data_IF_886371013634
#
_entry.id   IF_886371013634
#
_cell.length_a   1.000
_cell.length_b   1.000
_cell.length_c   1.000
_cell.angle_alpha   90.00
_cell.angle_beta   90.00
_cell.angle_gamma   90.00
#
_symmetry.space_group_name_H-M   'P 1'
#
loop_
_entity.id
_entity.type
_entity.pdbx_description
1 polymer ?
#
# COMPACT_ATOMS: atom_id res chain seq x y z
N UNK A 1 -2.50 -35.53 -10.06
CA UNK A 1 -1.38 -35.58 -10.22
C UNK A 1 -1.02 -34.13 -10.36
N UNK A 2 -0.85 -33.58 -8.86
CA UNK A 2 -0.28 -31.82 -9.02
C UNK A 2 1.41 -32.01 -8.76
N UNK A 3 2.05 -32.19 -9.65
CA UNK A 3 3.85 -31.79 -9.54
C UNK A 3 4.16 -30.54 -8.84
N UNK A 4 4.67 -30.35 -7.79
CA UNK A 4 4.96 -28.98 -7.16
C UNK A 4 6.24 -28.23 -7.69
N UNK A 5 6.29 -26.64 -7.95
CA UNK A 5 7.79 -26.64 -8.83
C UNK A 5 8.53 -26.45 -7.86
N UNK A 6 9.65 -26.51 -8.80
CA UNK A 6 11.00 -26.87 -7.79
C UNK A 6 11.13 -25.42 -6.81
N UNK A 7 11.72 -25.86 -5.88
CA UNK A 7 12.38 -25.38 -4.63
C UNK A 7 13.11 -24.50 -4.97
N UNK A 8 13.46 -22.59 -4.73
CA UNK A 8 14.35 -22.10 -5.00
C UNK A 8 14.88 -21.57 -3.88
N UNK A 9 16.23 -22.12 -3.03
CA UNK A 9 16.44 -21.05 -1.59
C UNK A 9 16.67 -20.00 -1.82
N UNK A 10 16.31 -18.94 -1.29
CA UNK A 10 16.03 -17.46 -1.37
C UNK A 10 15.87 -16.91 0.08
N UNK A 11 16.24 -17.17 1.04
CA UNK A 11 16.37 -16.33 2.65
C UNK A 11 17.58 -15.92 2.67
N UNK A 12 18.23 -15.22 2.44
CA UNK A 12 19.59 -14.41 3.61
C UNK A 12 18.50 -13.60 3.75
N UNK A 13 18.66 -13.20 5.24
CA UNK A 13 18.81 -12.15 6.44
C UNK A 13 17.13 -11.54 5.60
N UNK A 14 15.89 -11.33 6.60
CA UNK A 14 15.21 -10.47 7.44
C UNK A 14 15.71 -9.23 7.86
N UNK A 15 16.65 -8.66 7.66
CA UNK A 15 17.10 -7.13 8.76
C UNK A 15 15.55 -6.04 8.35
N UNK A 16 14.95 -6.68 9.33
CA UNK A 16 14.12 -6.10 10.35
C UNK A 16 13.74 -4.13 10.51
N UNK A 17 13.99 -3.73 9.64
CA UNK A 17 14.52 -2.06 10.04
C UNK A 17 14.93 -1.33 8.69
N UNK A 18 15.09 -1.36 7.21
CA UNK A 18 15.56 -0.63 6.38
C UNK A 18 14.63 -1.02 5.51
N UNK A 19 14.49 0.08 4.65
CA UNK A 19 13.81 -0.45 3.12
C UNK A 19 14.74 -0.93 2.07
N UNK A 20 14.33 -2.57 1.76
CA UNK A 20 15.21 -3.20 1.20
C UNK A 20 15.23 -2.61 -0.17
N UNK A 21 16.24 -2.87 -1.45
CA UNK A 21 17.02 -2.81 -2.32
C UNK A 21 15.26 -3.12 -3.51
N UNK A 22 14.51 -3.66 -3.39
CA UNK A 22 13.78 -4.00 -3.94
C UNK A 22 12.26 -3.28 -3.70
N UNK A 23 12.17 -2.81 -2.76
CA UNK A 23 11.47 -1.96 -1.79
C UNK A 23 11.94 -0.54 -2.06
N UNK A 24 13.04 -0.02 -2.32
CA UNK A 24 13.66 1.21 -2.87
C UNK A 24 13.48 1.25 -4.45
N UNK A 25 13.32 0.09 -5.46
CA UNK A 25 13.17 -0.30 -6.62
C UNK A 25 11.57 0.09 -6.73
N UNK A 26 10.67 -0.46 -6.03
CA UNK A 26 9.44 -0.54 -5.88
C UNK A 26 9.11 1.19 -5.98
N UNK A 27 9.51 1.81 -4.91
CA UNK A 27 9.69 3.42 -4.63
C UNK A 27 9.61 4.25 -6.04
N UNK A 28 11.35 3.72 -6.15
CA UNK A 28 11.40 4.41 -7.90
C UNK A 28 10.91 4.18 -8.87
N UNK A 29 10.29 2.59 -9.12
CA UNK A 29 9.32 2.29 -9.82
C UNK A 29 7.90 3.51 -9.83
N UNK A 30 7.57 4.12 -8.70
CA UNK A 30 6.27 4.66 -8.42
C UNK A 30 6.56 6.15 -8.73
N UNK A 31 7.84 6.39 -8.16
CA UNK A 31 8.75 7.69 -9.13
C UNK A 31 8.40 8.15 -10.38
N UNK A 32 8.81 6.89 -11.50
CA UNK A 32 8.31 7.08 -12.55
C UNK A 32 7.20 7.15 -13.40
N UNK A 33 5.99 6.59 -12.07
CA UNK A 33 4.39 7.11 -12.23
C UNK A 33 3.93 8.33 -12.40
N UNK A 34 5.03 8.87 -11.45
CA UNK A 34 4.52 10.54 -11.07
C UNK A 34 4.85 10.96 -12.32
N UNK A 35 6.10 10.72 -13.06
CA UNK A 35 7.16 11.84 -14.37
C UNK A 35 6.24 10.90 -15.40
N UNK A 36 5.49 9.91 -15.47
CA UNK A 36 4.57 9.23 -16.50
C UNK A 36 3.27 10.27 -16.36
N UNK A 37 2.61 10.24 -15.56
CA UNK A 37 1.54 11.07 -15.69
C UNK A 37 1.46 12.76 -15.90
N UNK A 38 3.26 13.16 -15.27
CA UNK A 38 3.11 14.35 -15.88
C UNK A 38 3.40 14.51 -17.37
N UNK A 39 3.19 13.51 -18.30
CA UNK A 39 3.86 13.58 -19.77
C UNK A 39 4.90 13.29 -20.78
N UNK A 40 5.76 12.83 -19.76
CA UNK A 40 7.36 12.51 -19.23
C UNK A 40 8.44 13.87 -19.80
N UNK A 41 7.87 14.99 -18.73
CA UNK A 41 8.78 15.68 -18.22
C UNK A 41 9.57 15.52 -16.92
N UNK A 42 10.80 15.75 -16.95
CA UNK A 42 11.39 15.68 -15.69
C UNK A 42 10.52 16.90 -14.34
N UNK A 43 10.56 16.40 -13.02
CA UNK A 43 9.75 16.73 -12.40
C UNK A 43 10.44 18.42 -11.54
N UNK A 44 11.34 18.71 -12.49
CA UNK A 44 12.14 20.38 -12.08
C UNK A 44 10.87 21.04 -13.48
N UNK A 45 11.11 20.68 -14.03
CA UNK A 45 10.76 21.23 -15.47
C UNK A 45 8.85 21.83 -15.44
N UNK A 46 8.21 21.09 -14.27
CA UNK A 46 6.64 21.51 -13.98
C UNK A 46 6.77 23.03 -13.90
N UNK A 47 6.19 23.67 -13.75
CA UNK A 47 5.40 25.08 -13.00
C UNK A 47 5.87 24.88 -11.67
N UNK A 48 6.57 25.72 -11.50
CA UNK A 48 7.80 25.55 -10.20
C UNK A 48 6.79 25.89 -8.48
N UNK A 49 5.54 26.51 -8.98
CA UNK A 49 4.76 26.09 -7.82
C UNK A 49 3.95 24.88 -7.42
N UNK A 50 3.72 23.41 -8.58
CA UNK A 50 3.52 22.32 -8.01
C UNK A 50 4.15 21.32 -8.11
N UNK A 51 5.31 20.91 -6.97
CA UNK A 51 5.88 19.54 -6.77
C UNK A 51 5.12 18.52 -6.42
N UNK A 52 4.49 17.47 -6.84
CA UNK A 52 4.05 16.21 -5.74
C UNK A 52 5.12 15.55 -5.02
N UNK A 53 4.96 15.06 -3.85
CA UNK A 53 5.53 14.72 -2.71
C UNK A 53 6.21 13.57 -3.37
N UNK A 54 7.60 13.86 -3.93
CA UNK A 54 7.85 12.26 -4.55
C UNK A 54 9.21 11.21 -2.83
N UNK A 55 7.59 10.80 -2.15
CA UNK A 55 8.35 9.94 -1.36
C UNK A 55 7.61 8.54 -1.56
N UNK A 56 7.55 8.44 -2.73
CA UNK A 56 7.33 6.84 -3.78
C UNK A 56 5.83 6.24 -3.24
N UNK A 57 4.94 6.70 -2.50
CA UNK A 57 3.82 6.49 -1.85
C UNK A 57 2.63 6.92 -2.60
N UNK A 58 2.09 6.50 -2.92
CA UNK A 58 0.22 6.84 -3.16
C UNK A 58 -0.70 7.36 -2.55
N UNK A 59 -1.11 7.96 -2.62
CA UNK A 59 -2.12 8.55 -2.10
C UNK A 59 -1.80 9.11 -0.78
N UNK A 60 -0.50 8.62 -0.16
CA UNK A 60 0.05 9.67 0.60
C UNK A 60 0.29 8.24 1.81
N UNK A 61 0.03 6.85 1.71
CA UNK A 61 -0.01 5.85 2.77
C UNK A 61 0.18 4.37 1.92
N UNK A 62 -0.28 4.41 0.52
CA UNK A 62 -0.37 3.32 -0.45
C UNK A 62 1.51 2.73 -0.83
N UNK A 63 1.91 2.01 -0.49
CA UNK A 63 2.93 0.91 -1.40
C UNK A 63 2.35 -0.01 -2.14
N UNK A 64 3.09 0.75 -3.40
CA UNK A 64 3.04 -0.27 -4.52
C UNK A 64 4.15 -1.33 -4.70
N UNK A 65 3.57 -2.87 -5.40
CA UNK A 65 4.87 -3.86 -5.70
C UNK A 65 5.19 -2.94 -7.25
N UNK A 66 6.53 -3.48 -7.80
CA UNK A 66 6.98 -3.15 -9.33
C UNK A 66 5.63 -4.17 -10.13
N UNK A 67 5.25 -5.00 -9.85
CA UNK A 67 4.19 -5.16 -10.58
C UNK A 67 2.98 -4.49 -10.98
N UNK A 68 2.38 -3.85 -9.83
CA UNK A 68 1.08 -2.97 -9.36
C UNK A 68 1.95 -1.54 -10.14
N UNK A 69 3.18 -0.99 -9.72
CA UNK A 69 3.78 0.35 -10.37
C UNK A 69 3.49 -0.45 -11.70
N UNK A 70 4.24 -1.35 -12.56
CA UNK A 70 4.28 -1.28 -14.00
C UNK A 70 2.84 -0.97 -14.96
N UNK A 71 2.00 -1.90 -14.18
CA UNK A 71 0.56 -1.79 -14.79
C UNK A 71 -0.05 -0.63 -14.80
N UNK A 72 0.28 0.36 -13.65
CA UNK A 72 0.01 2.02 -13.84
C UNK A 72 0.54 2.28 -14.89
N UNK A 73 1.77 2.17 -15.20
CA UNK A 73 2.62 3.13 -15.80
C UNK A 73 2.04 2.68 -17.17
N UNK A 74 2.06 1.36 -17.72
CA UNK A 74 1.23 0.74 -19.03
C UNK A 74 0.09 1.38 -19.43
N UNK A 75 -0.98 2.08 -17.91
CA UNK A 75 -1.83 2.19 -18.16
C UNK A 75 -2.10 3.80 -18.70
N UNK A 76 -1.12 4.22 -18.37
CA UNK A 76 -0.86 5.72 -18.37
C UNK A 76 -0.62 5.74 -19.89
N UNK A 77 0.89 4.71 -20.35
CA UNK A 77 1.74 4.82 -21.50
C UNK A 77 -0.08 4.59 -22.67
N UNK A 78 -0.64 3.72 -22.51
CA UNK A 78 -2.01 3.34 -23.81
C UNK A 78 -2.66 4.83 -23.40
N UNK A 79 -2.39 5.50 -22.65
CA UNK A 79 -3.82 6.65 -22.42
C UNK A 79 -2.92 8.28 -23.28
N UNK A 80 -1.74 8.28 -23.31
CA UNK A 80 -1.41 9.10 -23.94
C UNK A 80 -0.78 8.69 -25.46
N UNK A 81 -0.52 7.35 -25.98
CA UNK A 81 0.27 7.55 -27.76
C UNK A 81 -1.14 7.51 -28.16
N UNK A 82 -2.17 8.19 -28.38
CA UNK A 82 -2.97 8.61 -29.03
C UNK A 82 -4.20 10.10 -28.67
N UNK A 83 -3.00 11.08 -29.09
CA UNK A 83 -2.98 12.12 -29.39
C UNK A 83 -3.10 12.57 -30.92
N UNK A 84 -4.78 12.45 -31.04
CA UNK A 84 -5.64 13.08 -32.21
C UNK A 84 -5.25 14.73 -31.18
N UNK A 85 -4.62 15.55 -32.41
CA UNK A 85 -5.09 16.80 -32.39
C UNK A 85 -6.48 17.41 -32.05
N UNK A 86 -6.86 17.89 -31.07
CA UNK A 86 -8.24 18.22 -31.48
C UNK A 86 -9.52 17.74 -29.67
N UNK A 87 -9.30 16.67 -29.36
CA UNK A 87 -10.01 16.15 -28.80
C UNK A 87 -10.10 16.99 -26.94
N UNK A 88 -11.26 17.56 -26.81
CA UNK A 88 -11.81 17.78 -25.39
C UNK A 88 -11.06 17.02 -24.53
N UNK A 89 -10.17 17.62 -23.55
CA UNK A 89 -9.68 17.18 -22.06
C UNK A 89 -10.51 15.77 -21.65
N UNK A 90 -10.34 14.94 -22.15
CA UNK A 90 -10.91 13.20 -21.29
C UNK A 90 -10.46 13.17 -20.01
N UNK A 91 -11.43 13.54 -19.24
CA UNK A 91 -11.51 13.02 -18.10
C UNK A 91 -10.49 12.49 -17.14
N UNK A 92 -9.41 13.77 -16.16
CA UNK A 92 -8.85 12.48 -15.88
C UNK A 92 -9.27 11.60 -14.82
N UNK A 93 -9.19 10.05 -14.83
CA UNK A 93 -9.61 9.30 -14.35
C UNK A 93 -8.59 8.68 -13.59
N UNK A 94 -8.73 8.98 -12.31
CA UNK A 94 -7.91 8.57 -11.59
C UNK A 94 -7.16 7.04 -11.62
N UNK A 95 -6.16 6.79 -10.73
CA UNK A 95 -5.57 5.50 -10.49
C UNK A 95 -6.51 4.31 -9.80
N UNK A 96 -7.32 4.13 -10.84
CA UNK A 96 -8.56 3.01 -10.19
C UNK A 96 -7.81 1.62 -10.02
N UNK A 97 -7.47 1.35 -8.95
CA UNK A 97 -7.49 0.06 -8.85
C UNK A 97 -8.28 -1.16 -9.15
N UNK A 98 -9.66 -0.20 -8.40
CA UNK A 98 -10.89 -1.08 -8.93
C UNK A 98 -11.11 -1.24 -10.57
N UNK A 99 -10.66 -0.87 -11.69
CA UNK A 99 -10.97 -1.57 -12.48
C UNK A 99 -10.10 -2.08 -13.54
N UNK A 100 -8.60 -2.61 -12.46
CA UNK A 100 -7.92 -3.90 -13.12
C UNK A 100 -8.13 -4.93 -12.10
N UNK A 101 -9.30 -5.85 -12.25
CA UNK A 101 -9.39 -6.95 -11.38
C UNK A 101 -7.95 -8.01 -10.62
N UNK A 102 -6.95 -7.84 -11.71
CA UNK A 102 -5.37 -8.23 -10.97
C UNK A 102 -4.51 -6.97 -10.46
N UNK A 103 -5.11 -6.11 -10.16
CA UNK A 103 -4.22 -5.09 -9.35
C UNK A 103 -3.91 -5.59 -8.04
N UNK A 104 -4.59 -5.86 -6.94
CA UNK A 104 -4.82 -5.92 -5.55
C UNK A 104 -4.98 -7.55 -5.82
N UNK A 105 -3.78 -8.60 -5.56
CA UNK A 105 -4.25 -9.65 -5.34
C UNK A 105 -5.16 -9.88 -3.87
N UNK A 106 -6.11 -11.01 -3.76
CA UNK A 106 -6.97 -11.28 -2.54
C UNK A 106 -5.86 -12.04 -1.38
N UNK A 107 -6.04 -11.64 -0.48
CA UNK A 107 -6.35 -12.94 0.84
C UNK A 107 -7.18 -14.46 0.23
N UNK A 108 -6.54 -15.02 0.73
CA UNK A 108 -7.63 -16.60 0.79
C UNK A 108 -8.23 -16.23 2.37
N UNK A 109 -9.57 -16.02 2.33
CA UNK A 109 -10.11 -16.37 3.17
C UNK A 109 -10.70 -17.70 4.02
N UNK A 110 -10.22 -18.64 3.40
CA UNK A 110 -10.79 -19.90 4.11
C UNK A 110 -10.11 -20.68 5.16
N UNK A 111 -9.09 -20.14 5.41
CA UNK A 111 -8.13 -20.11 6.23
C UNK A 111 -7.85 -18.75 7.39
N UNK A 112 -7.72 -18.25 8.65
CA UNK A 112 -7.48 -16.94 9.05
C UNK A 112 -5.76 -16.75 8.87
N UNK A 113 -6.09 -14.78 8.23
CA UNK A 113 -4.80 -14.57 8.14
C UNK A 113 -3.74 -14.17 8.86
N UNK A 114 -3.26 -15.24 9.04
CA UNK A 114 -1.84 -15.14 9.62
C UNK A 114 -1.23 -13.86 9.88
N UNK A 115 -0.96 -12.97 11.45
CA UNK A 115 -0.07 -11.86 11.88
C UNK A 115 0.65 -12.03 12.80
N UNK A 116 1.96 -11.01 12.94
CA UNK A 116 2.65 -11.32 14.10
C UNK A 116 2.81 -9.29 13.95
N UNK A 117 3.37 -9.22 15.13
CA UNK A 117 3.69 -7.70 15.53
C UNK A 117 5.30 -7.98 16.08
N UNK A 118 5.48 -6.91 15.76
CA UNK A 118 7.62 -6.38 16.27
C UNK A 118 7.19 -6.40 17.70
N UNK A 119 8.42 -7.30 18.19
CA UNK A 119 9.04 -6.89 19.48
C UNK A 119 9.61 -5.97 20.15
N UNK A 120 9.07 -4.86 19.61
CA UNK A 120 9.36 -3.05 19.85
C UNK A 120 7.90 -2.47 20.39
N UNK A 121 6.70 -2.87 19.75
CA UNK A 121 5.73 -2.86 20.71
C UNK A 121 5.27 -2.86 22.06
N UNK A 122 4.96 -1.38 22.91
CA UNK A 122 4.21 -1.90 24.02
C UNK A 122 2.98 -2.12 23.95
N UNK A 123 2.23 -2.59 25.25
CA UNK A 123 1.25 -2.83 25.79
C UNK A 123 -0.12 -2.34 25.38
N UNK A 124 -0.15 -1.00 25.32
CA UNK A 124 -0.87 0.16 24.57
C UNK A 124 -0.80 0.16 22.82
N UNK A 125 -0.08 -0.19 22.66
CA UNK A 125 0.50 -0.38 21.11
C UNK A 125 -0.33 -1.66 20.64
N UNK A 126 -0.02 -2.53 21.34
CA UNK A 126 -0.61 -4.15 20.88
C UNK A 126 -2.07 -3.49 21.19
N UNK A 127 -2.87 -3.26 22.20
CA UNK A 127 -4.18 -2.73 22.45
C UNK A 127 -4.60 -2.18 21.13
N UNK A 128 -3.90 -1.10 20.39
CA UNK A 128 -4.27 -0.69 19.42
C UNK A 128 -4.68 -1.32 18.35
N UNK A 129 -3.49 -2.29 18.21
CA UNK A 129 -3.46 -3.41 17.09
C UNK A 129 -4.15 -4.35 17.46
N UNK A 130 -4.60 -5.01 18.24
CA UNK A 130 -5.70 -6.32 18.17
C UNK A 130 -7.58 -5.27 18.27
N UNK A 131 -7.58 -3.90 18.77
CA UNK A 131 -8.60 -2.73 18.29
C UNK A 131 -8.59 -2.76 16.91
N UNK A 132 -8.39 -2.27 16.18
CA UNK A 132 -7.95 -2.34 14.67
C UNK A 132 -8.16 -3.69 13.76
N UNK A 133 -7.80 -4.76 14.08
CA UNK A 133 -8.09 -6.10 13.59
C UNK A 133 -9.78 -6.52 14.11
N UNK A 134 -10.16 -5.74 15.59
CA UNK A 134 -11.60 -5.74 15.91
C UNK A 134 -12.18 -5.25 14.93
N UNK A 135 -11.85 -4.13 14.79
CA UNK A 135 -12.76 -3.53 13.58
C UNK A 135 -13.01 -4.79 12.82
N UNK A 136 -11.86 -4.71 11.81
CA UNK A 136 -12.42 -5.50 10.79
C UNK A 136 -13.05 -6.59 10.96
N UNK A 137 -12.60 -7.40 12.19
CA UNK A 137 -13.71 -8.57 12.38
C UNK A 137 -15.23 -8.21 12.53
N UNK A 138 -15.05 -7.29 12.52
CA UNK A 138 -16.61 -6.94 13.34
C UNK A 138 -17.69 -6.56 12.11
N UNK A 139 -16.74 -5.87 11.46
CA UNK A 139 -17.38 -5.31 10.10
C UNK A 139 -17.68 -6.23 9.55
N UNK A 140 -17.12 -7.20 8.96
CA UNK A 140 -16.59 -7.73 8.32
C UNK A 140 -16.60 -9.41 8.60
N UNK A 141 -17.43 -10.15 9.42
CA UNK A 141 -17.19 -11.24 10.13
C UNK A 141 -16.42 -12.47 9.86
N UNK A 142 -16.55 -13.22 7.92
CA UNK A 142 -15.76 -14.08 7.58
C UNK A 142 -14.43 -13.57 7.68
N UNK A 143 -13.74 -12.47 6.98
CA UNK A 143 -12.54 -12.81 7.84
C UNK A 143 -11.80 -12.71 8.96
N UNK A 144 -11.03 -13.28 9.24
CA UNK A 144 -10.48 -13.53 10.36
C UNK A 144 -8.90 -13.70 10.08
N UNK A 145 -8.54 -13.72 11.23
CA UNK A 145 -7.40 -13.39 11.44
C UNK A 145 -5.92 -14.45 12.74
N UNK A 146 -4.96 -14.85 12.69
CA UNK A 146 -4.73 -15.58 13.72
C UNK A 146 -2.97 -15.12 14.13
N UNK A 147 -3.27 -14.65 14.99
CA UNK A 147 -1.75 -14.60 15.69
C UNK A 147 -0.47 -15.80 15.43
N UNK A 148 0.67 -15.42 15.10
CA UNK A 148 1.68 -16.31 15.51
C UNK A 148 2.60 -15.72 16.08
N UNK A 149 4.13 -16.38 16.73
CA UNK A 149 4.89 -15.92 17.07
C UNK A 149 6.00 -16.00 16.19
N UNK A 150 6.69 -15.23 15.70
CA UNK A 150 7.90 -15.21 14.93
C UNK A 150 9.16 -16.05 15.00
N UNK A 151 9.22 -16.66 14.25
CA UNK A 151 10.37 -18.02 14.22
C UNK A 151 11.60 -17.17 14.09
N UNK A 152 13.07 -17.26 14.66
CA UNK A 152 14.21 -17.44 14.13
C UNK A 152 14.61 -18.30 13.24
N UNK A 153 14.25 -19.18 12.71
CA UNK A 153 13.60 -19.90 11.32
C UNK A 153 13.22 -19.49 10.94
N UNK A 154 13.46 -18.88 9.63
CA UNK A 154 12.39 -18.13 8.72
C UNK A 154 11.59 -19.14 7.92
N UNK A 155 11.89 -20.55 8.06
CA UNK A 155 11.51 -21.46 7.04
C UNK A 155 10.16 -22.18 8.08
N UNK A 156 9.77 -21.89 9.39
CA UNK A 156 9.37 -22.37 9.92
C UNK A 156 7.70 -21.04 9.88
N UNK A 157 8.14 -19.93 9.60
CA UNK A 157 6.90 -18.90 9.43
C UNK A 157 6.47 -19.30 8.43
N UNK A 158 4.97 -18.39 8.32
CA UNK A 158 4.19 -18.50 7.01
C UNK A 158 4.93 -17.82 5.96
N UNK A 159 4.62 -17.82 4.99
CA UNK A 159 5.05 -17.23 3.48
C UNK A 159 4.58 -16.20 3.07
N UNK A 160 3.07 -15.99 3.71
CA UNK A 160 2.22 -14.79 3.86
C UNK A 160 1.74 -14.16 4.81
N UNK A 161 2.27 -13.18 5.41
CA UNK A 161 1.66 -12.92 6.87
C UNK A 161 1.24 -11.18 6.99
N UNK A 162 0.27 -11.01 7.89
CA UNK A 162 0.67 -9.44 8.06
C UNK A 162 1.69 -9.35 9.38
N UNK A 163 2.53 -7.99 8.91
CA UNK A 163 4.06 -7.85 9.72
C UNK A 163 3.55 -6.53 10.18
N UNK A 164 3.30 -6.33 11.21
CA UNK A 164 2.93 -4.70 11.86
C UNK A 164 4.21 -4.63 12.62
N UNK A 165 4.65 -3.60 11.85
CA UNK A 165 6.09 -2.93 12.77
C UNK A 165 6.12 -1.13 12.77
N UNK A 166 6.80 -0.61 13.51
CA UNK A 166 7.40 0.86 13.87
C UNK A 166 8.28 1.14 12.46
N UNK A 167 7.87 2.53 12.37
CA UNK A 167 8.31 3.16 11.53
C UNK A 167 8.33 4.42 11.78
N UNK A 168 9.03 5.18 12.80
CA UNK A 168 9.41 6.89 13.24
C UNK A 168 9.68 7.93 11.88
N UNK A 169 10.43 7.37 10.99
CA UNK A 169 11.24 8.38 10.08
C UNK A 169 9.66 9.02 8.69
N UNK A 170 8.54 8.23 9.16
CA UNK A 170 7.54 8.72 7.99
C UNK A 170 6.43 9.70 8.55
N UNK A 171 5.95 10.87 7.98
CA UNK A 171 5.18 11.17 8.40
C UNK A 171 3.76 10.73 8.16
N UNK A 172 3.90 9.74 7.79
CA UNK A 172 2.73 9.14 7.78
C UNK A 172 2.46 8.46 8.86
N UNK A 173 0.76 8.11 9.11
CA UNK A 173 0.82 7.83 10.75
C UNK A 173 0.93 5.93 10.21
N UNK A 174 0.14 5.47 9.54
CA UNK A 174 0.13 3.85 8.92
C UNK A 174 0.38 4.42 7.34
N UNK A 175 1.54 3.23 6.60
CA UNK A 175 1.81 2.71 5.58
C UNK A 175 1.42 1.45 5.58
N UNK A 176 0.90 0.97 4.50
CA UNK A 176 1.08 -0.71 3.79
C UNK A 176 1.08 -0.34 2.03
N UNK A 177 0.68 -2.10 1.80
CA UNK A 177 0.89 -2.37 0.43
C UNK A 177 -0.64 -2.94 -0.21
N UNK A 178 -1.09 -2.56 -1.17
CA UNK A 178 -2.54 -2.43 -1.28
C UNK A 178 -2.73 -4.24 -1.72
N UNK A 179 -3.42 -5.21 -1.04
CA UNK A 179 -3.63 -6.57 -1.37
C UNK A 179 -2.57 -7.21 -0.73
N UNK A 180 -2.56 -8.32 -0.68
CA UNK A 180 -1.69 -9.37 -0.69
C UNK A 180 -0.69 -9.26 -1.51
N UNK A 181 0.97 -9.57 -0.91
CA UNK A 181 1.69 -9.65 -1.83
C UNK A 181 2.15 -10.62 -1.65
N UNK A 182 2.98 -11.05 -2.93
CA UNK A 182 3.21 -12.87 -3.32
C UNK A 182 4.74 -13.01 -2.88
N UNK A 183 5.68 -12.08 -2.82
CA UNK A 183 7.32 -11.88 -2.75
C UNK A 183 7.97 -11.90 -1.41
N UNK A 184 6.61 -11.76 -0.93
CA UNK A 184 6.66 -11.06 1.13
C UNK A 184 5.67 -10.93 1.49
N UNK A 185 5.94 -10.81 3.05
CA UNK A 185 5.09 -10.59 3.80
C UNK A 185 4.07 -8.90 3.73
N UNK A 186 2.98 -8.92 3.93
CA UNK A 186 2.28 -7.84 3.77
C UNK A 186 2.71 -6.93 5.36
N UNK A 187 3.66 -5.42 5.08
CA UNK A 187 4.29 -4.62 6.27
C UNK A 187 3.45 -3.59 6.51
N UNK A 188 3.02 -3.46 7.51
CA UNK A 188 1.65 -2.12 8.27
C UNK A 188 2.75 -1.34 8.84
N UNK A 189 3.36 -0.64 8.61
CA UNK A 189 4.17 0.37 8.92
C UNK A 189 3.45 1.39 9.46
N UNK A 190 3.46 1.58 11.00
CA UNK A 190 3.20 2.32 11.81
C UNK A 190 3.99 3.36 12.42
N UNK A 191 3.48 4.53 12.61
CA UNK A 191 4.66 5.69 13.22
C UNK A 191 3.39 6.38 14.20
N UNK A 192 3.50 5.83 15.68
CA UNK A 192 2.82 6.28 16.63
C UNK A 192 2.92 7.63 17.20
N UNK A 193 4.42 8.33 17.06
CA UNK A 193 4.69 9.51 17.28
C UNK A 193 4.81 10.38 16.35
N UNK A 194 4.42 10.04 15.26
CA UNK A 194 4.41 11.11 14.37
C UNK A 194 3.41 12.54 14.33
N UNK A 195 3.70 13.56 14.09
CA UNK A 195 3.19 14.91 14.32
C UNK A 195 1.85 14.93 13.27
N UNK A 196 0.75 15.37 13.94
CA UNK A 196 -0.60 14.69 13.48
C UNK A 196 -1.06 13.50 13.80
N UNK A 197 -0.22 12.54 14.08
CA UNK A 197 -1.39 10.85 14.37
C UNK A 197 -1.55 11.23 15.71
N UNK A 198 -2.59 9.95 15.56
CA UNK A 198 -3.51 10.11 17.04
C UNK A 198 -2.81 9.11 17.91
N UNK A 199 -1.76 9.67 19.30
CA UNK A 199 -0.88 9.18 20.12
C UNK A 199 -2.07 8.09 20.90
N UNK A 200 -3.00 8.82 21.37
CA UNK A 200 -4.10 7.88 22.26
C UNK A 200 -4.91 6.85 21.43
N UNK A 201 -4.82 6.88 20.54
CA UNK A 201 -5.68 5.93 19.73
C UNK A 201 -5.33 5.56 18.10
N UNK A 202 -4.89 4.62 18.15
CA UNK A 202 -4.04 4.55 16.43
C UNK A 202 -4.96 3.38 15.56
N UNK A 203 -6.30 2.63 16.44
CA UNK A 203 -6.72 1.47 16.12
C UNK A 203 -7.33 2.24 14.81
N UNK A 204 -7.97 3.02 14.55
CA UNK A 204 -8.58 3.51 12.95
C UNK A 204 -7.45 3.57 12.00
N UNK A 205 -6.53 3.79 12.27
CA UNK A 205 -5.56 3.84 11.65
C UNK A 205 -4.92 2.61 10.83
N UNK A 206 -5.01 1.60 12.28
CA UNK A 206 -4.52 -0.03 11.98
C UNK A 206 -5.51 -0.45 10.78
N UNK A 207 -6.53 0.02 11.76
CA UNK A 207 -7.83 -0.81 10.49
C UNK A 207 -7.56 -0.48 9.01
N UNK A 208 -7.28 1.01 8.80
CA UNK A 208 -7.29 1.44 7.56
C UNK A 208 -6.22 0.80 6.99
N UNK A 209 -4.92 0.28 7.69
CA UNK A 209 -3.90 0.34 7.05
C UNK A 209 -4.19 -1.24 6.53
N UNK A 210 -4.67 -2.30 7.55
CA UNK A 210 -5.79 -3.70 7.52
C UNK A 210 -6.19 -3.99 6.01
N UNK A 211 -7.05 -2.52 6.09
CA UNK A 211 -7.68 -1.96 4.31
C UNK A 211 -7.14 -2.38 3.34
N UNK A 212 -6.04 -1.56 3.72
CA UNK A 212 -5.40 -1.73 2.39
C UNK A 212 -4.62 -3.10 1.90
N UNK A 213 -4.02 -3.31 2.99
CA UNK A 213 -3.38 -4.66 2.83
C UNK A 213 -4.60 -5.78 2.45
N UNK A 214 -5.71 -5.68 2.73
CA UNK A 214 -6.99 -6.51 2.18
C UNK A 214 -7.48 -5.87 0.52
N UNK A 215 -6.85 -5.03 -0.21
CA UNK A 215 -6.86 -4.75 -1.40
C UNK A 215 -7.91 -3.47 -1.52
N UNK A 216 -7.90 -2.88 -0.20
CA UNK A 216 -9.13 -1.45 -0.19
C UNK A 216 -8.42 -0.23 -0.62
N UNK A 217 -9.18 0.61 -1.99
CA UNK A 217 -8.43 1.83 -1.80
C UNK A 217 -8.98 3.00 -1.14
N UNK A 218 -8.55 4.09 -0.67
CA UNK A 218 -9.52 5.14 -0.32
C UNK A 218 -10.61 5.68 -1.15
N UNK A 219 -11.81 5.59 -0.54
CA UNK A 219 -12.77 5.74 -1.30
C UNK A 219 -13.04 6.93 -2.01
N UNK A 220 -12.06 8.25 -1.65
CA UNK A 220 -12.28 9.06 -3.03
C UNK A 220 -11.48 8.94 -3.78
N UNK A 221 -11.04 7.95 -3.89
CA UNK A 221 -10.39 7.75 -5.34
C UNK A 221 -11.41 6.91 -6.39
N UNK A 222 -12.49 6.75 -5.93
CA UNK A 222 -14.28 6.08 -6.58
C UNK A 222 -14.05 7.10 -7.77
N UNK A 223 -14.95 6.15 -9.19
CA UNK A 223 -14.89 6.28 -10.22
C UNK A 223 -15.54 7.02 -10.30
N UNK A 224 -16.92 7.51 -9.19
CA UNK A 224 -17.84 7.90 -9.16
C UNK A 224 -17.83 8.96 -8.15
N UNK A 225 -16.75 9.45 -7.53
CA UNK A 225 -16.63 10.23 -6.52
C UNK A 225 -16.80 11.56 -6.97
N UNK A 226 -16.74 12.59 -8.37
CA UNK A 226 -17.43 13.78 -9.01
C UNK A 226 -18.98 13.90 -8.44
N UNK A 227 -19.76 13.02 -8.44
CA UNK A 227 -21.03 12.67 -7.75
C UNK A 227 -21.31 13.59 -6.31
N UNK A 228 -20.41 13.28 -5.81
CA UNK A 228 -20.40 13.13 -4.27
C UNK A 228 -19.43 14.15 -3.81
N UNK A 229 -17.98 14.37 -3.99
CA UNK A 229 -17.06 15.60 -4.21
C UNK A 229 -16.91 16.20 -5.14
N UNK A 230 -16.51 17.39 -4.81
CA UNK A 230 -16.06 18.70 -5.56
C UNK A 230 -14.43 18.99 -5.04
N UNK A 231 -13.79 18.30 -5.81
CA UNK A 231 -12.18 18.73 -5.64
C UNK A 231 -11.72 19.75 -6.01
N UNK A 232 -11.23 21.01 -5.16
CA UNK A 232 -10.90 22.34 -5.11
C UNK A 232 -9.62 22.30 -5.28
N UNK A 233 -9.15 22.38 -6.90
CA UNK A 233 -7.91 22.12 -7.42
C UNK A 233 -6.87 23.10 -7.17
N UNK A 234 -7.49 24.14 -6.62
CA UNK A 234 -6.55 25.34 -5.85
C UNK A 234 -6.52 25.63 -4.54
N UNK A 235 -7.01 24.65 -3.64
CA UNK A 235 -7.00 24.54 -2.24
C UNK A 235 -5.81 23.28 -1.79
N UNK A 236 -5.62 22.35 -3.33
CA UNK A 236 -5.04 21.59 -2.52
C UNK A 236 -3.04 22.21 -2.79
N UNK A 237 -2.86 23.29 -3.17
CA UNK A 237 -1.90 23.55 -3.14
C UNK A 237 -1.57 25.05 -2.04
#
# INVERSE_FOLDING_TARGET
MCTNPPYRPYMKQYEFGALKQKDKDAINSTKLLVQAANGGKPVDEIDPKIVPVDNGLVDGDVILTTQQAGILIDNLKKKTGNKAEGSFRRKRSSLFFELNKNFAQKWDISNPIPYTIAEDFNAKEIESVEKGIKMITDAARCIKFKHFELSKDASKNPYHFMYFAKNENTTACGISDIGRVSDRPNALWLNFEGTGCLPKDMSGVIAHEIMHALGISHMHQRVDREKYLGVKAHSIF
#
